data_IF_752600242353
#
_entry.id   IF_752600242353
#
_cell.length_a   1.000
_cell.length_b   1.000
_cell.length_c   1.000
_cell.angle_alpha   90.00
_cell.angle_beta   90.00
_cell.angle_gamma   90.00
#
_symmetry.space_group_name_H-M   'P 1'
#
loop_
_entity.id
_entity.type
_entity.pdbx_description
1 polymer ?
#
# COMPACT_ATOMS: atom_id res chain seq x y z
N UNK A 1 3.05 7.59 11.50
CA UNK A 1 2.86 7.60 9.81
C UNK A 1 2.92 5.97 9.21
N UNK A 2 4.45 5.98 9.58
CA UNK A 2 4.56 4.38 8.96
C UNK A 2 3.71 3.26 9.05
N UNK A 3 3.09 3.02 10.19
CA UNK A 3 2.33 2.00 10.32
C UNK A 3 0.69 2.26 10.06
N UNK A 4 0.93 3.48 9.73
CA UNK A 4 -0.54 3.51 9.36
C UNK A 4 -0.69 3.28 7.44
N UNK A 5 0.84 3.73 7.10
CA UNK A 5 1.03 3.42 5.70
C UNK A 5 0.98 2.31 5.35
N UNK A 6 1.53 1.31 6.03
CA UNK A 6 1.73 -0.14 6.30
C UNK A 6 0.71 -0.47 6.23
N UNK A 7 -0.40 -0.36 7.37
CA UNK A 7 -1.47 -0.81 7.46
C UNK A 7 -2.79 -0.74 6.04
N UNK A 8 -2.39 0.77 5.37
CA UNK A 8 -2.66 0.97 3.76
C UNK A 8 -2.22 -0.10 2.55
N UNK A 9 -1.01 -0.37 2.74
CA UNK A 9 -0.74 -1.51 1.88
C UNK A 9 -1.01 -2.81 2.42
N UNK A 10 -0.98 -3.10 3.48
CA UNK A 10 -1.59 -4.67 3.72
C UNK A 10 -2.72 -4.54 3.42
N UNK A 11 -4.14 -3.58 4.05
CA UNK A 11 -5.77 -4.26 3.52
C UNK A 11 -6.19 -3.66 1.71
N UNK A 12 -5.16 -3.13 1.14
CA UNK A 12 -5.12 -3.55 -0.55
C UNK A 12 -4.35 -4.65 -0.65
N UNK A 13 -3.20 -5.50 -0.17
CA UNK A 13 -3.10 -6.38 -0.72
C UNK A 13 -3.34 -7.83 -0.08
N UNK A 14 -3.90 -7.55 0.99
CA UNK A 14 -4.77 -8.83 1.86
C UNK A 14 -6.17 -8.86 1.08
N UNK A 15 -6.91 -7.98 1.47
CA UNK A 15 -7.97 -7.78 1.76
C UNK A 15 -8.48 -7.26 0.52
N UNK A 16 -8.11 -6.07 -0.51
CA UNK A 16 -8.32 -5.73 -1.98
C UNK A 16 -9.03 -4.38 -1.67
N UNK A 17 -9.12 -3.76 -0.12
CA UNK A 17 -9.41 -2.25 0.06
C UNK A 17 -8.29 -1.40 0.25
N UNK A 18 -7.93 -0.09 -1.13
CA UNK A 18 -7.39 0.82 -0.97
C UNK A 18 -8.31 1.96 -0.31
N UNK A 19 -7.98 1.73 1.48
CA UNK A 19 -8.27 3.00 1.74
C UNK A 19 -7.57 4.30 2.02
N UNK A 20 -8.87 4.79 2.54
CA UNK A 20 -7.67 6.11 2.98
C UNK A 20 -7.17 5.87 4.68
N UNK A 21 -5.76 6.76 4.45
CA UNK A 21 -5.04 6.95 5.67
C UNK A 21 -5.11 6.94 7.26
N UNK A 22 -6.27 7.85 6.97
CA UNK A 22 -7.51 8.26 8.26
C UNK A 22 -8.60 6.17 8.88
N UNK A 23 -9.04 5.82 7.95
CA UNK A 23 -9.34 4.58 7.80
C UNK A 23 -8.24 3.09 8.05
N UNK A 24 -6.69 3.37 7.68
CA UNK A 24 -6.19 2.20 7.70
C UNK A 24 -5.65 2.87 9.35
N UNK A 25 -5.54 3.90 9.55
CA UNK A 25 -5.36 3.95 11.37
C UNK A 25 -5.78 3.64 12.20
N UNK A 26 -7.43 3.29 11.78
CA UNK A 26 -8.35 1.93 12.78
C UNK A 26 -7.98 1.09 12.88
N UNK A 27 -7.03 0.37 11.26
CA UNK A 27 -6.48 -0.95 11.31
C UNK A 27 -5.25 -1.13 12.25
N UNK A 28 -4.22 -0.63 12.22
CA UNK A 28 -3.45 0.00 12.90
C UNK A 28 -3.21 -0.05 14.56
N UNK A 29 -4.05 0.94 15.05
CA UNK A 29 -4.52 0.76 16.49
C UNK A 29 -5.40 -0.15 16.50
N UNK A 30 -5.91 -1.18 15.67
CA UNK A 30 -6.61 -2.48 15.92
C UNK A 30 -5.89 -3.30 16.30
N UNK A 31 -4.71 -3.42 15.61
CA UNK A 31 -3.76 -4.62 15.46
C UNK A 31 -3.15 -4.62 16.86
N UNK A 32 -2.95 -3.31 17.38
CA UNK A 32 -1.89 -2.69 18.76
C UNK A 32 -3.19 -3.14 19.63
N UNK A 33 -4.02 -3.31 19.68
CA UNK A 33 -5.27 -3.03 20.67
C UNK A 33 -5.57 -4.78 20.91
N UNK A 34 -5.08 -5.54 19.95
CA UNK A 34 -5.80 -6.97 19.48
C UNK A 34 -4.27 -7.61 20.23
N UNK A 35 -2.71 -7.35 19.86
CA UNK A 35 -1.79 -7.65 20.12
C UNK A 35 -1.91 -7.46 21.94
N UNK A 36 -2.12 -6.03 22.22
CA UNK A 36 -1.79 -6.21 23.77
C UNK A 36 -3.20 -6.67 24.92
N UNK A 37 -3.94 -7.61 24.14
CA UNK A 37 -5.10 -8.60 24.62
C UNK A 37 -6.43 -7.06 25.39
N UNK A 38 -6.39 -5.77 24.50
CA UNK A 38 -7.80 -5.27 24.80
C UNK A 38 -8.90 -5.63 24.25
N UNK A 39 -8.94 -6.62 23.40
CA UNK A 39 -9.99 -7.32 22.41
C UNK A 39 -9.47 -8.54 22.72
N UNK A 40 -10.49 -9.80 22.87
CA UNK A 40 -10.67 -11.07 22.45
C UNK A 40 -10.77 -11.51 21.67
N UNK A 41 -10.26 -12.65 21.47
CA UNK A 41 -10.62 -13.49 20.26
C UNK A 41 -12.11 -13.74 19.65
N UNK A 42 -12.63 -13.46 20.16
CA UNK A 42 -14.53 -13.59 20.14
C UNK A 42 -14.81 -12.31 19.74
N UNK A 43 -14.09 -11.71 19.64
CA UNK A 43 -14.64 -9.94 19.68
C UNK A 43 -14.99 -9.49 18.44
N UNK A 44 -16.65 -8.71 18.15
CA UNK A 44 -16.68 -8.50 17.11
C UNK A 44 -16.68 -7.04 16.85
N UNK A 45 -15.40 -6.50 15.46
CA UNK A 45 -15.14 -5.57 15.78
C UNK A 45 -15.33 -4.70 14.40
N UNK A 46 -15.83 -3.64 14.17
CA UNK A 46 -16.41 -2.82 12.90
C UNK A 46 -14.95 -1.81 12.61
N UNK A 47 -14.57 -1.61 12.12
CA UNK A 47 -13.35 -0.76 11.44
C UNK A 47 -14.28 0.30 10.48
N UNK A 48 -14.38 1.44 10.54
CA UNK A 48 -15.04 2.70 9.98
C UNK A 48 -13.69 3.38 8.82
N UNK A 49 -13.57 2.91 7.83
CA UNK A 49 -13.00 3.58 6.81
C UNK A 49 -13.86 4.91 5.98
N UNK A 50 -13.53 6.06 6.75
CA UNK A 50 -14.16 7.50 6.19
C UNK A 50 -13.87 7.60 5.18
N UNK A 51 -12.96 6.94 4.48
CA UNK A 51 -12.34 7.70 2.41
C UNK A 51 -11.57 6.61 2.06
N UNK A 52 -12.13 7.22 0.75
CA UNK A 52 -11.24 6.11 -0.53
C UNK A 52 -9.74 6.49 -0.92
N UNK A 53 -8.29 5.79 -0.85
CA UNK A 53 -7.49 5.38 -1.09
C UNK A 53 -6.61 6.45 -2.40
N UNK A 54 -7.91 6.59 -3.36
CA UNK A 54 -7.71 7.29 -4.06
C UNK A 54 -7.24 8.98 -4.36
N UNK A 55 -7.93 9.26 -2.83
CA UNK A 55 -7.82 11.27 -2.68
C UNK A 55 -6.13 11.32 -2.41
N UNK A 56 -5.50 10.04 -2.15
CA UNK A 56 -4.23 10.69 -1.81
C UNK A 56 -2.91 9.39 -2.74
N UNK A 57 -3.03 9.66 -3.70
CA UNK A 57 -2.34 9.00 -5.27
C UNK A 57 -0.89 9.65 -5.25
N UNK A 58 -1.10 11.25 -4.96
CA UNK A 58 0.14 11.53 -4.89
C UNK A 58 0.70 12.14 -3.68
N UNK A 59 0.09 11.50 -2.83
CA UNK A 59 1.22 11.44 -1.51
C UNK A 59 1.67 10.08 -1.24
N UNK A 60 1.19 8.75 -1.82
CA UNK A 60 1.32 7.65 -1.78
C UNK A 60 2.23 7.01 -2.76
N UNK A 61 2.01 8.08 -4.09
CA UNK A 61 3.29 8.20 -5.55
C UNK A 61 4.57 9.14 -4.68
N UNK A 62 4.72 10.07 -3.92
CA UNK A 62 6.04 10.57 -3.25
C UNK A 62 6.34 9.24 -2.43
N UNK A 63 6.02 8.64 -1.73
CA UNK A 63 6.94 7.92 -1.17
C UNK A 63 7.41 6.76 -1.89
N UNK A 64 7.41 6.61 -3.21
CA UNK A 64 7.65 5.46 -4.23
C UNK A 64 8.94 5.86 -5.17
N UNK A 65 9.49 7.43 -4.65
CA UNK A 65 10.79 7.74 -5.49
C UNK A 65 11.82 7.08 -5.14
N UNK A 66 11.93 5.97 -4.07
CA UNK A 66 13.12 5.15 -3.96
C UNK A 66 12.87 3.76 -5.09
N UNK A 67 11.90 3.60 -5.95
CA UNK A 67 11.53 2.34 -6.44
C UNK A 67 11.58 2.63 -8.15
N UNK A 68 12.28 3.58 -8.38
CA UNK A 68 12.53 3.57 -9.79
C UNK A 68 13.49 2.39 -10.40
N UNK A 69 13.14 1.00 -10.31
CA UNK A 69 13.90 0.35 -10.97
C UNK A 69 14.57 0.71 -12.27
N UNK A 70 15.78 0.84 -12.56
CA UNK A 70 16.10 1.39 -13.82
C UNK A 70 15.95 0.11 -14.42
N UNK A 71 15.69 0.26 -15.42
CA UNK A 71 14.96 -0.46 -16.32
C UNK A 71 16.46 -1.12 -17.26
N UNK A 72 17.22 -2.21 -17.24
CA UNK A 72 18.07 -2.80 -17.43
C UNK A 72 18.16 -1.62 -19.42
N UNK A 73 19.16 -1.40 -19.48
CA UNK A 73 20.17 -0.64 -20.44
C UNK A 73 19.37 -1.87 -21.37
N UNK A 74 18.78 -1.21 -22.41
CA UNK A 74 18.66 -1.85 -23.73
C UNK A 74 19.77 -2.56 -24.55
N UNK A 75 20.25 -3.81 -24.42
CA UNK A 75 20.95 -4.56 -25.45
C UNK A 75 20.70 -4.48 -26.64
N UNK A 76 21.81 -3.71 -27.95
CA UNK A 76 21.37 -3.74 -29.25
C UNK A 76 21.36 -5.08 -29.52
N UNK A 77 20.39 -6.39 -29.42
CA UNK A 77 20.26 -7.61 -29.77
C UNK A 77 20.32 -7.41 -31.06
N UNK A 78 19.33 -6.72 -32.12
CA UNK A 78 19.56 -6.62 -33.53
C UNK A 78 20.12 -5.72 -34.45
N UNK A 79 21.30 -5.88 -34.41
CA UNK A 79 22.13 -5.20 -36.06
C UNK A 79 21.07 -5.14 -36.98
N UNK A 80 20.84 -3.39 -37.89
CA UNK A 80 19.91 -3.02 -38.07
C UNK A 80 20.22 -4.02 -39.69
N UNK A 81 19.48 -4.60 -40.09
CA UNK A 81 19.38 -5.12 -41.55
C UNK A 81 18.92 -3.29 -42.39
N UNK A 82 19.58 -3.18 -42.95
CA UNK A 82 19.34 -1.94 -43.90
C UNK A 82 18.67 -2.32 -44.72
N UNK A 83 18.06 -1.62 -45.51
CA UNK A 83 17.16 -1.53 -46.89
C UNK A 83 18.39 -1.54 -47.79
N UNK A 84 18.40 -2.43 -49.05
CA UNK A 84 18.68 -2.55 -50.11
C UNK A 84 18.06 -1.53 -50.41
#
# INVERSE_FOLDING_TARGET
DEEIMDAVHRWAQVEGIFAAPEGAAALAAYRKLRGNGFFSSGDRVVLFNTGTGLKYLDTIEDEKEVAHRKLPTSRQIAGIIGPY
#
